data_IF_172411972719
#
_entry.id   IF_172411972719
#
_cell.length_a   1.000
_cell.length_b   1.000
_cell.length_c   1.000
_cell.angle_alpha   90.00
_cell.angle_beta   90.00
_cell.angle_gamma   90.00
#
_symmetry.space_group_name_H-M   'P 1'
#
loop_
_entity.id
_entity.type
_entity.pdbx_description
1 polymer ?
#
# COMPACT_ATOMS: atom_id res chain seq x y z
N UNK A 1 -4.93 -6.45 -7.87
CA UNK A 1 -4.51 -7.61 -8.99
C UNK A 1 -5.91 -8.48 -8.50
N UNK A 2 -5.83 -9.11 -7.18
CA UNK A 2 -6.78 -10.40 -7.35
C UNK A 2 -8.08 -10.33 -6.83
N UNK A 3 -8.62 -9.08 -6.30
CA UNK A 3 -9.76 -8.46 -6.20
C UNK A 3 -10.10 -8.11 -7.30
N UNK A 4 -9.79 -7.38 -8.11
CA UNK A 4 -10.02 -7.25 -9.97
C UNK A 4 -10.05 -8.32 -10.49
N UNK A 5 -9.41 -9.59 -10.31
CA UNK A 5 -9.67 -10.53 -10.82
C UNK A 5 -10.91 -11.41 -10.57
N UNK A 6 -11.13 -11.32 -8.99
CA UNK A 6 -12.61 -11.87 -8.79
C UNK A 6 -13.52 -10.67 -9.15
N UNK A 7 -13.48 -9.97 -9.16
CA UNK A 7 -14.23 -8.65 -9.66
C UNK A 7 -14.70 -9.61 -11.33
N UNK A 8 -14.05 -9.34 -12.30
CA UNK A 8 -13.93 -9.66 -13.29
C UNK A 8 -14.65 -10.86 -13.65
N UNK A 9 -14.27 -11.75 -12.50
CA UNK A 9 -14.52 -13.55 -13.16
C UNK A 9 -16.56 -13.74 -12.17
N UNK A 10 -16.92 -12.75 -11.52
CA UNK A 10 -17.99 -12.84 -10.55
C UNK A 10 -17.54 -13.88 -9.44
N UNK A 11 -16.17 -14.13 -8.79
CA UNK A 11 -15.71 -15.31 -8.33
C UNK A 11 -15.71 -15.00 -6.77
N UNK A 12 -16.39 -14.73 -6.04
CA UNK A 12 -16.63 -14.73 -4.58
C UNK A 12 -15.47 -15.54 -3.96
N UNK A 13 -14.95 -16.70 -4.15
CA UNK A 13 -14.16 -17.67 -3.82
C UNK A 13 -12.75 -16.76 -3.68
N UNK A 14 -12.81 -16.22 -4.83
CA UNK A 14 -11.06 -15.68 -4.91
C UNK A 14 -11.47 -13.95 -4.40
N UNK A 15 -12.66 -13.51 -4.65
CA UNK A 15 -12.94 -12.51 -3.42
C UNK A 15 -12.78 -12.75 -2.13
N UNK A 16 -13.58 -13.33 -1.83
CA UNK A 16 -12.53 -13.91 0.03
C UNK A 16 -11.38 -13.88 0.01
N UNK A 17 -10.79 -14.94 -0.40
CA UNK A 17 -9.43 -14.87 -0.58
C UNK A 17 -8.54 -13.39 -0.38
N UNK A 18 -8.98 -12.74 -1.38
CA UNK A 18 -8.55 -11.11 -1.60
C UNK A 18 -8.62 -10.62 -0.06
N UNK A 19 -9.50 -10.53 0.06
CA UNK A 19 -10.25 -9.54 1.64
C UNK A 19 -9.03 -10.34 2.77
N UNK A 20 -9.11 -11.39 2.65
CA UNK A 20 -8.19 -11.93 3.57
C UNK A 20 -6.83 -11.77 4.15
N UNK A 21 -5.89 -11.84 2.64
CA UNK A 21 -4.83 -11.14 2.10
C UNK A 21 -4.50 -9.62 2.97
N UNK A 22 -5.55 -8.84 2.18
CA UNK A 22 -5.90 -7.53 3.21
C UNK A 22 -5.58 -7.23 4.54
N UNK A 23 -6.66 -7.95 5.36
CA UNK A 23 -6.58 -8.19 6.83
C UNK A 23 -5.60 -8.96 7.28
N UNK A 24 -4.69 -9.63 6.64
CA UNK A 24 -3.70 -9.96 7.00
C UNK A 24 -2.58 -9.16 6.73
N UNK A 25 -2.35 -8.83 6.03
CA UNK A 25 -1.04 -7.52 5.65
C UNK A 25 -1.32 -6.53 6.28
N UNK A 26 -2.60 -5.81 6.34
CA UNK A 26 -2.39 -4.62 7.89
C UNK A 26 -2.15 -4.93 8.50
N UNK A 27 -2.43 -6.19 9.48
CA UNK A 27 -2.63 -6.71 10.76
C UNK A 27 -1.11 -6.79 11.34
N UNK A 28 0.15 -7.51 9.87
CA UNK A 28 1.04 -7.63 10.16
C UNK A 28 2.17 -6.67 9.55
N UNK A 29 1.72 -5.56 8.58
CA UNK A 29 2.99 -4.99 7.86
C UNK A 29 2.69 -3.69 8.46
N UNK A 30 1.04 -3.32 8.90
CA UNK A 30 0.80 -1.88 9.34
C UNK A 30 1.71 -1.41 10.63
N UNK A 31 2.23 -0.19 10.35
CA UNK A 31 2.91 0.14 11.72
C UNK A 31 3.43 1.80 11.35
N UNK A 32 3.11 2.54 12.22
CA UNK A 32 3.09 4.08 12.49
C UNK A 32 2.57 5.00 10.95
N UNK A 33 1.07 4.64 10.49
CA UNK A 33 0.56 5.21 9.57
C UNK A 33 0.90 4.85 8.30
N UNK A 34 1.94 3.80 8.08
CA UNK A 34 2.15 3.19 6.89
C UNK A 34 2.68 1.88 7.13
N UNK A 35 2.80 0.68 5.69
CA UNK A 35 3.12 -0.11 5.59
C UNK A 35 5.19 -0.40 5.35
N UNK A 36 5.12 -1.22 6.53
CA UNK A 36 6.51 -1.83 6.32
C UNK A 36 6.97 -2.71 4.89
N UNK A 37 8.31 -2.59 4.76
CA UNK A 37 8.16 -3.58 3.28
C UNK A 37 8.46 -4.80 3.48
N UNK A 38 8.82 -5.53 4.92
CA UNK A 38 8.75 -6.88 5.04
C UNK A 38 8.23 -7.12 6.55
N UNK A 39 7.68 -7.77 6.41
CA UNK A 39 7.42 -9.15 7.51
C UNK A 39 7.42 -10.47 7.41
N UNK A 40 8.24 -11.13 8.96
CA UNK A 40 8.01 -12.59 8.86
C UNK A 40 7.10 -13.13 9.04
N UNK A 41 6.43 -14.05 8.30
CA UNK A 41 5.27 -15.09 8.59
C UNK A 41 4.95 -15.25 9.93
N UNK A 42 6.09 -15.86 10.64
CA UNK A 42 6.35 -16.65 12.26
C UNK A 42 6.55 -15.34 13.16
N UNK A 43 6.51 -14.23 12.65
CA UNK A 43 6.85 -12.91 13.54
C UNK A 43 8.34 -13.16 14.04
N UNK A 44 9.18 -14.32 13.19
CA UNK A 44 10.91 -13.81 13.79
C UNK A 44 11.55 -12.96 13.11
N UNK A 45 12.66 -12.30 13.34
CA UNK A 45 13.12 -10.62 12.76
C UNK A 45 13.78 -11.50 11.09
N UNK A 46 12.74 -10.16 10.11
CA UNK A 46 13.38 -10.51 8.89
C UNK A 46 14.79 -10.47 8.90
N UNK A 47 15.46 -11.46 6.98
CA UNK A 47 16.66 -10.91 6.40
C UNK A 47 17.14 -9.79 5.97
N UNK A 48 16.04 -9.27 5.56
CA UNK A 48 16.15 -8.04 4.77
C UNK A 48 16.58 -7.00 5.17
N UNK A 49 17.75 -6.34 4.90
CA UNK A 49 18.13 -5.42 5.64
C UNK A 49 17.26 -3.96 6.13
N UNK A 50 16.65 -3.97 4.58
CA UNK A 50 15.50 -2.48 4.59
C UNK A 50 14.09 -3.49 4.70
N UNK A 51 13.72 -4.15 6.05
CA UNK A 51 12.61 -4.75 6.48
C UNK A 51 11.85 -4.11 6.72
N UNK A 52 12.38 -3.17 7.95
CA UNK A 52 11.15 -1.70 8.63
C UNK A 52 11.49 -0.70 7.97
N UNK A 53 11.69 -0.25 6.60
CA UNK A 53 12.00 0.69 5.81
C UNK A 53 10.19 0.23 4.96
N UNK A 54 9.75 1.88 4.63
CA UNK A 54 8.48 1.96 4.07
C UNK A 54 9.28 2.70 2.84
N UNK A 55 8.31 1.38 1.87
CA UNK A 55 8.57 1.87 0.16
C UNK A 55 7.06 2.50 -0.47
N UNK A 56 7.29 3.03 -1.18
CA UNK A 56 6.37 3.55 -2.01
C UNK A 56 5.21 3.16 -2.41
N UNK A 57 5.98 1.77 -2.58
CA UNK A 57 4.86 1.04 -3.58
C UNK A 57 3.82 -0.25 -2.92
N UNK A 58 4.33 -0.45 -1.85
CA UNK A 58 3.52 -1.52 -0.83
C UNK A 58 2.20 -0.19 -0.37
N UNK A 59 2.28 1.05 -0.23
CA UNK A 59 1.27 1.89 0.23
C UNK A 59 0.04 2.33 -0.79
N UNK A 60 0.87 2.33 -2.28
CA UNK A 60 0.36 2.13 -3.13
C UNK A 60 -1.10 1.59 -3.66
N UNK A 61 -0.47 0.08 -3.24
CA UNK A 61 -0.93 -1.09 -3.49
C UNK A 61 -2.10 -1.32 -2.37
N UNK A 62 -1.78 -0.88 -0.69
CA UNK A 62 -2.36 -1.16 0.22
C UNK A 62 -3.88 -0.03 0.33
N UNK A 63 -3.77 0.94 -0.07
CA UNK A 63 -4.41 1.95 -0.42
C UNK A 63 -5.18 1.59 -1.36
N UNK A 64 -5.19 0.84 -2.71
CA UNK A 64 -6.18 0.35 -3.67
C UNK A 64 -6.99 -0.64 -3.10
N UNK A 65 -6.02 -1.80 -2.53
CA UNK A 65 -6.35 -3.03 -1.90
C UNK A 65 -7.86 -2.68 -0.62
N UNK A 66 -7.67 -1.52 -0.14
CA UNK A 66 -8.08 -0.93 1.17
C UNK A 66 -9.81 -0.05 0.52
N UNK A 67 -9.74 0.31 -0.66
CA UNK A 67 -10.54 0.79 -1.55
C UNK A 67 -11.32 0.19 -2.14
N UNK A 68 -10.87 -1.08 -2.42
CA UNK A 68 -11.41 -2.06 -3.42
C UNK A 68 -12.46 -2.77 -1.87
N UNK A 69 -11.51 -3.17 -0.95
CA UNK A 69 -12.50 -4.08 0.31
C UNK A 69 -13.62 -3.29 0.57
N UNK A 70 -13.58 -2.34 0.61
CA UNK A 70 -14.46 -0.71 1.49
C UNK A 70 -15.57 -1.14 0.23
N UNK A 71 -15.69 -0.87 -0.85
CA UNK A 71 -16.32 -0.71 -1.78
C UNK A 71 -17.33 -1.91 -2.06
N UNK A 72 -16.73 -3.35 -1.75
CA UNK A 72 -16.92 -5.01 -2.25
C UNK A 72 -17.74 -4.50 -0.71
N UNK A 73 -17.46 -4.63 0.80
CA UNK A 73 -18.05 -5.15 1.99
C UNK A 73 -19.05 -3.79 2.27
N UNK A 74 -18.59 -2.85 1.99
CA UNK A 74 -19.15 -1.41 3.05
C UNK A 74 -18.63 -1.73 4.53
N UNK A 75 -17.65 -1.93 4.79
CA UNK A 75 -16.88 -2.09 5.90
C UNK A 75 -15.95 -0.97 6.49
N UNK A 76 -16.42 -0.17 7.34
CA UNK A 76 -15.78 0.87 7.60
C UNK A 76 -14.32 1.03 7.35
N UNK A 77 -14.02 -0.08 8.83
CA UNK A 77 -12.72 -0.38 9.04
C UNK A 77 -11.57 -0.30 7.39
N UNK A 78 -11.73 -0.63 6.36
CA UNK A 78 -11.59 -0.28 5.22
C UNK A 78 -11.02 1.22 4.54
N UNK A 79 -12.14 1.36 5.18
CA UNK A 79 -12.22 3.37 4.20
C UNK A 79 -11.49 3.98 5.47
N UNK A 80 -11.54 3.51 6.60
CA UNK A 80 -10.25 4.39 7.83
C UNK A 80 -9.02 3.43 7.65
N UNK A 81 -8.60 2.82 7.42
CA UNK A 81 -7.23 2.17 7.04
C UNK A 81 -6.98 3.08 5.41
N UNK A 82 -7.65 3.06 4.37
CA UNK A 82 -7.49 3.70 3.44
C UNK A 82 -6.73 5.05 3.61
N UNK A 83 -7.64 5.80 4.35
CA UNK A 83 -7.81 7.31 5.21
C UNK A 83 -6.46 7.89 5.67
N UNK A 84 -6.22 6.62 6.63
CA UNK A 84 -4.56 6.78 7.30
C UNK A 84 -3.14 6.51 6.26
N UNK A 85 -3.44 5.94 5.43
CA UNK A 85 -2.51 5.61 4.42
C UNK A 85 -2.61 6.58 3.55
N UNK A 86 -3.54 7.01 2.98
CA UNK A 86 -3.64 8.42 2.03
C UNK A 86 -2.75 9.68 2.49
N UNK A 87 -3.44 9.61 3.99
CA UNK A 87 -2.49 11.02 4.72
C UNK A 87 -1.01 10.56 4.95
N UNK A 88 -0.75 9.81 5.14
CA UNK A 88 0.52 9.14 5.94
C UNK A 88 1.22 9.27 4.78
N UNK A 89 0.91 8.45 3.18
CA UNK A 89 1.69 8.33 1.94
C UNK A 89 2.09 10.31 1.20
N UNK A 90 1.01 10.86 1.12
CA UNK A 90 0.99 12.37 0.74
C UNK A 90 1.83 13.04 1.75
N UNK A 91 1.87 12.75 3.12
CA UNK A 91 2.23 13.50 3.92
C UNK A 91 3.94 13.45 3.83
N UNK A 92 4.55 12.49 3.93
CA UNK A 92 6.06 11.78 4.02
C UNK A 92 6.74 11.36 2.80
N UNK A 93 5.92 10.84 1.10
CA UNK A 93 6.24 10.23 0.30
C UNK A 93 6.34 11.70 -0.59
N UNK A 94 4.90 12.37 -1.04
CA UNK A 94 5.04 13.60 -1.61
C UNK A 94 6.66 14.48 -1.51
N UNK A 95 7.33 14.73 -2.98
CA UNK A 95 7.89 16.10 -2.71
C UNK A 95 6.90 17.58 -2.76
N UNK A 96 6.25 17.78 -2.39
CA UNK A 96 5.61 19.33 -2.66
C UNK A 96 6.26 20.12 -3.31
N UNK A 97 7.60 20.33 -3.36
CA UNK A 97 8.15 21.46 -3.98
C UNK A 97 8.94 21.17 -5.50
N UNK A 98 8.71 19.77 -5.78
CA UNK A 98 9.19 19.50 -7.17
C UNK A 98 8.83 18.23 -7.85
N UNK A 99 7.48 17.93 -7.07
CA UNK A 99 6.37 16.35 -7.43
C UNK A 99 7.22 15.06 -7.16
N UNK A 100 6.38 14.04 -7.63
CA UNK A 100 6.69 13.14 -7.82
C UNK A 100 6.71 12.45 -6.09
N UNK A 101 6.45 11.03 -6.13
CA UNK A 101 6.89 10.69 -4.52
C UNK A 101 8.66 10.01 -4.42
N UNK A 102 9.10 10.17 -3.28
CA UNK A 102 10.50 9.76 -2.94
C UNK A 102 9.98 7.70 -2.91
N UNK A 103 10.93 7.64 -3.06
CA UNK A 103 11.19 5.85 -3.02
C UNK A 103 10.57 5.53 -1.73
N UNK A 104 11.75 5.72 -0.81
CA UNK A 104 12.52 4.74 0.54
C UNK A 104 12.15 5.70 1.73
N UNK A 105 11.09 5.79 2.69
CA UNK A 105 11.50 6.31 4.21
C UNK A 105 12.26 5.58 5.47
N UNK A 106 12.59 5.29 5.90
CA UNK A 106 13.19 5.45 7.32
C UNK A 106 11.28 4.88 8.03
N UNK A 107 12.20 3.92 8.84
CA UNK A 107 10.75 3.37 9.40
C UNK A 107 10.02 4.50 10.01
N UNK A 108 10.33 5.97 10.39
CA UNK A 108 9.82 6.90 11.37
C UNK A 108 9.18 8.11 10.15
N UNK A 109 9.38 7.80 8.80
CA UNK A 109 8.78 8.03 7.83
C UNK A 109 9.42 9.51 7.51
N UNK A 110 11.10 9.55 7.80
CA UNK A 110 12.13 9.83 7.11
C UNK A 110 12.63 10.02 5.81
N UNK A 111 12.83 11.04 4.77
CA UNK A 111 13.65 10.36 3.51
C UNK A 111 14.59 10.00 3.73
N UNK A 112 14.90 8.04 3.52
CA UNK A 112 15.86 7.79 3.15
C UNK A 112 16.89 7.68 1.85
N UNK A 113 16.44 8.23 0.89
CA UNK A 113 16.54 8.37 -0.32
C UNK A 113 15.98 9.22 -0.76
N UNK A 114 16.74 9.91 -1.54
CA UNK A 114 16.23 11.81 -2.54
C UNK A 114 15.91 11.18 -3.72
N UNK A 115 16.34 10.09 -4.32
CA UNK A 115 16.16 9.44 -5.55
C UNK A 115 14.43 9.46 -5.93
N UNK A 116 14.06 10.03 -6.80
CA UNK A 116 12.46 9.68 -7.04
C UNK A 116 12.46 8.54 -8.19
N UNK A 117 13.58 7.98 -8.79
CA UNK A 117 13.65 7.04 -10.11
C UNK A 117 14.75 6.11 -9.74
N UNK A 118 14.60 4.87 -9.67
CA UNK A 118 16.04 4.09 -9.96
C UNK A 118 14.98 2.63 -10.70
N UNK A 119 16.03 1.28 -10.65
CA UNK A 119 16.12 0.38 -11.56
C UNK A 119 15.04 -0.81 -10.42
N UNK A 120 14.32 -0.08 -9.65
CA UNK A 120 13.08 -1.15 -8.70
C UNK A 120 11.86 0.43 -8.85
N UNK A 121 12.37 1.45 -8.53
CA UNK A 121 11.08 2.76 -8.75
C UNK A 121 11.06 3.07 -9.96
N UNK A 122 10.42 2.52 -10.96
CA UNK A 122 9.66 2.79 -12.14
C UNK A 122 7.96 3.56 -12.41
N UNK A 123 7.48 3.83 -13.23
CA UNK A 123 6.21 4.69 -13.69
C UNK A 123 5.26 3.74 -13.40
N UNK A 124 4.93 2.55 -12.52
CA UNK A 124 4.53 1.60 -12.72
C UNK A 124 3.09 2.03 -11.26
N UNK A 125 3.27 2.03 -10.14
CA UNK A 125 2.60 1.70 -8.95
C UNK A 125 1.99 2.95 -8.46
N UNK A 126 2.87 4.24 -8.44
CA UNK A 126 2.21 5.33 -8.41
C UNK A 126 1.03 5.92 -9.07
N UNK A 127 1.52 5.65 -10.57
CA UNK A 127 0.26 6.38 -11.51
C UNK A 127 -1.11 5.25 -11.60
N UNK A 128 -0.63 3.83 -11.36
CA UNK A 128 -1.96 2.84 -11.70
C UNK A 128 -2.54 3.14 -9.59
N UNK A 129 -2.33 3.59 -9.09
CA UNK A 129 -2.93 4.26 -7.62
C UNK A 129 -3.46 5.20 -8.33
N UNK A 130 -3.12 6.33 -8.88
CA UNK A 130 -3.52 7.41 -9.07
C UNK A 130 -4.77 7.37 -10.00
N UNK A 131 -4.64 6.40 -11.08
CA UNK A 131 -5.57 5.70 -11.98
C UNK A 131 -6.84 5.32 -11.39
N UNK A 132 -6.31 3.95 -10.43
CA UNK A 132 -7.61 3.10 -10.17
C UNK A 132 -8.86 4.14 -9.32
N UNK A 133 -7.55 4.98 -8.00
CA UNK A 133 -8.41 5.43 -6.96
C UNK A 133 -9.37 6.68 -7.72
N UNK A 134 -9.10 6.87 -9.02
CA UNK A 134 -10.12 8.18 -9.54
C UNK A 134 -11.17 7.63 -9.95
N UNK A 135 -10.63 6.08 -10.41
CA UNK A 135 -12.29 5.36 -10.83
C UNK A 135 -13.42 4.96 -10.22
N UNK A 136 -12.34 4.44 -8.79
CA UNK A 136 -13.68 3.67 -7.82
C UNK A 136 -13.68 4.80 -6.83
N UNK A 137 -14.57 5.93 -7.16
CA UNK A 137 -15.23 6.81 -5.82
C UNK A 137 -15.95 6.07 -5.17
#
# INVERSE_FOLDING_TARGET
>A
FLMEEGIYKNDDEIIKKALNIVDFSMKRGFADGGIIAFADACGKPPVALEWDMKLWWPQCEAMIANRYAYNLKGDKKYLENYNILEDYAFTHFADSKNGEWYGYLHYDGTVANTLKGNIFKGPFHLPRMLMILNEIK
#
